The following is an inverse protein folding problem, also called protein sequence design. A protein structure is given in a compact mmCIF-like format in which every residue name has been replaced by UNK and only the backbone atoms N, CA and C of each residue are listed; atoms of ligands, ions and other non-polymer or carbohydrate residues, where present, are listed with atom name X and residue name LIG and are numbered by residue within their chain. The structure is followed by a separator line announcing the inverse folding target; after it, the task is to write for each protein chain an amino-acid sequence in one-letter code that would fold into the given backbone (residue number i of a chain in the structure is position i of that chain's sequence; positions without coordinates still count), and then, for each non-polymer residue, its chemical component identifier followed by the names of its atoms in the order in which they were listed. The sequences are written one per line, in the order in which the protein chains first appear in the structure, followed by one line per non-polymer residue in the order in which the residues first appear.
data_IF_428171106782
#
_entry.id   IF_428171106782
#
_cell.length_a   1.000
_cell.length_b   1.000
_cell.length_c   1.000
_cell.angle_alpha   90.00
_cell.angle_beta   90.00
_cell.angle_gamma   90.00
#
_symmetry.space_group_name_H-M   'P 1'
#
loop_
_entity.id
_entity.type
_entity.pdbx_description
1 polymer ?
#
# COMPACT_ATOMS: atom_id res chain seq x y z
N UNK A 1 -3.83 18.90 12.23
CA UNK A 1 -4.75 18.70 12.05
C UNK A 1 -6.51 17.76 13.22
N UNK A 2 -6.86 18.59 12.87
CA UNK A 2 -8.39 18.80 13.49
C UNK A 2 -8.57 16.82 13.73
N UNK A 3 -8.43 16.05 14.61
CA UNK A 3 -9.27 14.89 14.53
C UNK A 3 -10.55 14.97 14.08
N UNK A 4 -11.29 14.65 13.05
CA UNK A 4 -12.50 14.97 12.90
C UNK A 4 -13.41 13.50 12.88
N UNK A 5 -13.97 12.85 13.70
CA UNK A 5 -14.24 11.59 14.37
C UNK A 5 -14.98 10.81 12.41
N UNK A 6 -15.28 11.85 12.08
CA UNK A 6 -16.21 11.47 10.85
C UNK A 6 -15.35 11.31 9.56
N UNK A 7 -14.22 11.95 9.67
CA UNK A 7 -13.11 11.39 8.44
C UNK A 7 -12.83 10.61 9.07
N UNK A 8 -12.61 9.95 10.02
CA UNK A 8 -12.13 8.44 10.77
C UNK A 8 -13.00 7.45 10.28
N UNK A 9 -14.32 7.72 11.05
CA UNK A 9 -15.26 6.37 9.77
C UNK A 9 -15.44 6.60 8.38
N UNK A 10 -15.57 7.55 7.69
CA UNK A 10 -15.76 7.25 6.45
C UNK A 10 -14.29 6.52 5.72
N UNK A 11 -13.19 7.15 6.35
CA UNK A 11 -11.88 6.22 5.83
C UNK A 11 -12.15 4.78 6.55
N UNK A 12 -12.73 4.39 7.16
CA UNK A 12 -12.91 3.01 8.13
C UNK A 12 -14.37 2.45 7.04
N UNK A 13 -14.65 2.84 6.83
CA UNK A 13 -16.15 2.37 6.03
C UNK A 13 -15.53 2.56 4.73
N UNK A 14 -15.10 3.36 3.41
CA UNK A 14 -14.52 3.27 2.41
C UNK A 14 -13.34 2.55 2.51
N UNK A 15 -12.19 2.48 3.03
CA UNK A 15 -11.37 1.37 3.16
C UNK A 15 -11.59 0.35 3.36
N UNK A 16 -12.69 0.12 4.58
CA UNK A 16 -12.90 -1.31 4.93
C UNK A 16 -13.77 -2.12 3.89
N UNK A 17 -14.53 -1.28 3.01
CA UNK A 17 -15.33 -2.13 1.94
C UNK A 17 -14.60 -2.15 0.58
N UNK A 18 -13.32 -1.32 0.42
CA UNK A 18 -12.39 -1.62 -0.62
C UNK A 18 -11.57 -2.63 -0.53
N UNK A 19 -11.33 -3.05 0.94
CA UNK A 19 -10.69 -4.25 1.36
C UNK A 19 -11.71 -5.53 1.44
N UNK A 20 -13.01 -5.14 1.33
CA UNK A 20 -13.70 -6.67 1.73
C UNK A 20 -13.88 -6.47 -0.21
N UNK A 21 -13.93 -5.38 -0.84
CA UNK A 21 -14.03 -5.88 -2.60
C UNK A 21 -13.23 -6.85 -2.88
N UNK A 22 -11.91 -6.13 -2.66
CA UNK A 22 -10.79 -6.93 -3.28
C UNK A 22 -10.28 -8.12 -2.97
N UNK A 23 -10.88 -8.45 -1.85
CA UNK A 23 -10.54 -9.85 -1.12
C UNK A 23 -11.81 -10.66 -1.54
N UNK A 24 -13.06 -10.74 -1.61
CA UNK A 24 -13.93 -11.27 -2.67
C UNK A 24 -13.64 -11.61 -4.12
N UNK A 25 -12.90 -10.22 -4.60
CA UNK A 25 -12.12 -10.85 -6.55
C UNK A 25 -11.28 -11.50 -6.17
N UNK A 26 -10.36 -11.56 -5.17
CA UNK A 26 -9.49 -12.45 -4.80
C UNK A 26 -9.72 -14.18 -4.87
N UNK A 27 -10.85 -14.05 -4.16
CA UNK A 27 -11.50 -15.25 -3.84
C UNK A 27 -11.71 -16.26 -5.37
N UNK A 28 -12.41 -15.13 -6.00
CA UNK A 28 -12.13 -15.64 -7.28
C UNK A 28 -10.96 -16.27 -8.08
N UNK A 29 -9.49 -15.60 -7.97
CA UNK A 29 -8.53 -16.10 -8.72
C UNK A 29 -8.16 -17.55 -7.97
N UNK A 30 -7.81 -18.12 -8.29
CA UNK A 30 -6.99 -19.89 -7.67
C UNK A 30 -5.82 -19.70 -7.03
N UNK A 31 -5.11 -18.47 -7.23
CA UNK A 31 -3.25 -18.72 -6.37
C UNK A 31 -3.68 -17.69 -4.88
N UNK A 32 -3.61 -19.10 -4.23
CA UNK A 32 -3.28 -18.53 -2.77
C UNK A 32 -2.47 -17.20 -2.89
N UNK A 33 -1.10 -17.29 -3.44
CA UNK A 33 -0.48 -16.34 -2.68
C UNK A 33 -0.50 -14.73 -3.39
N UNK A 34 -1.41 -14.75 -4.40
CA UNK A 34 -2.03 -13.18 -4.69
C UNK A 34 -3.20 -12.90 -3.79
N UNK A 35 -3.64 -13.97 -3.36
CA UNK A 35 -4.93 -13.50 -2.48
C UNK A 35 -5.48 -12.64 -1.06
N UNK A 36 -3.76 -13.19 -0.99
CA UNK A 36 -3.62 -11.89 0.34
C UNK A 36 -3.04 -10.10 0.45
N UNK A 37 -1.56 -10.36 0.18
CA UNK A 37 -0.45 -8.78 0.24
C UNK A 37 -1.27 -8.28 -1.34
N UNK A 38 -1.69 -8.55 -2.46
CA UNK A 38 -1.95 -8.20 -3.68
C UNK A 38 -3.44 -7.70 -3.56
N UNK A 39 -4.40 -8.30 -2.82
CA UNK A 39 -5.69 -7.50 -2.13
C UNK A 39 -5.52 -6.31 -1.66
N UNK A 40 -4.72 -5.82 -1.18
CA UNK A 40 -4.96 -4.87 0.36
C UNK A 40 -4.47 -3.54 -0.68
N UNK A 41 -2.90 -4.01 -1.89
CA UNK A 41 -2.76 -2.51 -2.59
C UNK A 41 -3.67 -1.67 -2.92
N UNK A 42 -4.36 -2.56 -3.95
CA UNK A 42 -5.85 -1.72 -4.48
C UNK A 42 -6.80 -1.20 -3.67
N UNK A 43 -6.83 -1.66 -2.69
CA UNK A 43 -7.96 -1.27 -1.88
C UNK A 43 -7.53 -0.22 -0.74
N UNK A 44 -6.29 0.01 -0.41
CA UNK A 44 -5.69 1.07 0.18
C UNK A 44 -5.43 2.21 -0.97
N UNK A 45 -5.28 2.01 -2.09
CA UNK A 45 -4.91 2.72 -3.20
C UNK A 45 -6.57 3.64 -3.66
N UNK A 46 -7.31 2.64 -3.61
CA UNK A 46 -8.30 2.93 -3.74
C UNK A 46 -9.39 3.90 -2.57
N UNK A 47 -8.95 3.86 -1.35
CA UNK A 47 -9.58 4.88 -0.10
C UNK A 47 -8.75 5.73 -0.41
N UNK A 48 -7.58 5.69 -0.42
CA UNK A 48 -6.73 7.02 0.15
C UNK A 48 -7.17 8.08 -1.76
N UNK A 49 -7.10 7.29 -2.63
CA UNK A 49 -7.62 7.90 -3.62
C UNK A 49 -8.82 9.14 -4.15
N UNK A 50 -9.85 8.17 -3.40
CA UNK A 50 -11.02 8.41 -2.98
C UNK A 50 -11.23 9.73 -1.88
N UNK A 51 -10.65 9.04 -0.94
CA UNK A 51 -10.53 10.27 0.43
C UNK A 51 -9.93 12.00 0.14
N UNK A 52 -8.98 11.35 -0.68
CA UNK A 52 -8.01 12.76 -1.28
C UNK A 52 -8.92 13.42 -2.23
N UNK A 53 -9.52 13.00 -3.32
CA UNK A 53 -10.52 13.61 -4.17
C UNK A 53 -11.92 13.84 -3.44
N UNK A 54 -12.08 13.52 -2.59
CA UNK A 54 -13.90 14.04 -1.63
C UNK A 54 -13.25 14.98 -0.44
N UNK A 55 -12.01 14.79 0.03
CA UNK A 55 -12.19 16.12 0.73
C UNK A 55 -10.98 17.67 0.21
N UNK A 56 -10.19 17.13 -0.87
CA UNK A 56 -8.78 18.25 -1.80
C UNK A 56 -9.27 18.18 -3.09
N UNK A 57 -8.35 18.39 -3.88
CA UNK A 57 -8.46 18.87 -5.35
C UNK A 57 -8.28 17.35 -6.50
N UNK A 58 -8.24 17.42 -7.42
CA UNK A 58 -7.97 16.37 -8.45
C UNK A 58 -6.52 16.05 -8.44
N UNK A 59 -5.78 17.58 -8.10
CA UNK A 59 -3.95 17.02 -8.26
C UNK A 59 -3.67 16.38 -6.81
N UNK A 60 -4.14 17.22 -5.77
CA UNK A 60 -4.18 16.19 -4.75
C UNK A 60 -4.49 14.56 -4.53
N UNK A 61 -5.31 14.21 -5.09
CA UNK A 61 -5.91 13.19 -5.70
C UNK A 61 -4.49 12.11 -6.48
N UNK A 62 -4.33 12.94 -6.90
CA UNK A 62 -3.01 12.56 -8.21
C UNK A 62 -1.58 12.44 -7.67
N UNK A 63 -1.08 12.59 -6.96
CA UNK A 63 -0.59 13.08 -5.66
C UNK A 63 -0.01 11.99 -4.88
N UNK A 64 -1.46 11.65 -4.14
CA UNK A 64 -1.94 10.82 -3.30
C UNK A 64 -1.45 9.08 -3.79
N UNK A 65 -1.98 9.04 -5.37
CA UNK A 65 -2.38 7.82 -6.40
C UNK A 65 -0.44 7.35 -6.17
N UNK A 66 0.13 8.86 -6.94
CA UNK A 66 1.61 8.46 -6.90
C UNK A 66 1.99 8.00 -5.93
N UNK A 67 1.79 8.55 -4.92
CA UNK A 67 2.76 7.88 -3.44
C UNK A 67 2.00 6.71 -3.53
N UNK A 68 0.74 6.23 -4.11
CA UNK A 68 0.25 5.10 -3.22
C UNK A 68 0.99 3.93 -3.92
N UNK A 69 1.03 4.17 -5.38
CA UNK A 69 1.92 3.47 -6.29
C UNK A 69 3.44 3.45 -6.00
N UNK A 70 4.64 3.86 -5.35
CA UNK A 70 5.46 4.20 -5.05
C UNK A 70 5.68 3.02 -4.06
N UNK A 71 4.75 3.33 -2.98
CA UNK A 71 4.68 2.73 -1.82
C UNK A 71 4.25 0.92 -1.99
N UNK A 72 3.34 0.68 -3.07
CA UNK A 72 3.06 -0.80 -3.45
C UNK A 72 4.55 -1.09 -3.98
N UNK A 73 5.18 -0.52 -5.06
CA UNK A 73 6.46 -0.86 -5.35
C UNK A 73 7.43 -1.31 -4.34
N UNK A 74 7.52 -0.84 -3.41
CA UNK A 74 8.46 -0.60 -1.92
C UNK A 74 8.04 -2.01 -1.21
N UNK A 75 6.68 -2.24 -1.31
CA UNK A 75 6.33 -3.30 -1.06
C UNK A 75 6.54 -4.82 -1.41
N UNK A 76 6.64 -4.51 -2.88
CA UNK A 76 6.97 -5.70 -3.41
C UNK A 76 8.22 -6.67 -3.32
N UNK A 77 9.18 -4.78 -3.02
CA UNK A 77 10.75 -5.03 -2.68
C UNK A 77 11.04 -6.24 -1.35
N UNK A 78 9.92 -5.13 -0.57
CA UNK A 78 9.33 -5.70 0.95
C UNK A 78 9.10 -7.24 1.08
N UNK A 79 8.25 -8.21 0.38
CA UNK A 79 7.95 -9.48 0.20
C UNK A 79 9.16 -10.35 -0.11
N UNK A 80 9.76 -9.72 -1.62
CA UNK A 80 10.91 -10.45 -1.82
C UNK A 80 11.83 -10.91 -0.71
N UNK A 81 12.46 -9.54 0.12
CA UNK A 81 13.49 -9.57 0.91
C UNK A 81 12.95 -10.35 2.29
N UNK A 82 11.58 -10.34 2.85
CA UNK A 82 11.49 -11.11 3.39
C UNK A 82 11.34 -12.64 3.21
N UNK A 83 10.91 -12.97 2.19
CA UNK A 83 11.27 -15.05 1.45
C UNK A 83 12.66 -14.91 1.48
N UNK A 84 13.06 -14.31 0.91
CA UNK A 84 14.57 -14.19 0.93
C UNK A 84 15.10 -14.56 2.21
N UNK A 85 15.38 -13.62 3.12
CA UNK A 85 15.36 -13.63 4.77
C UNK A 85 14.92 -15.02 5.73
N UNK A 86 13.66 -15.06 5.42
CA UNK A 86 13.18 -16.16 5.76
C UNK A 86 13.52 -17.45 5.50
N UNK A 87 14.00 -17.76 4.33
CA UNK A 87 14.61 -19.06 3.51
C UNK A 87 16.16 -18.87 4.03
N UNK A 88 17.02 -17.84 4.30
CA UNK A 88 18.11 -17.94 4.99
C UNK A 88 18.85 -17.70 6.24
N UNK A 89 17.63 -17.30 6.97
CA UNK A 89 17.71 -16.63 8.38
C UNK A 89 17.26 -17.82 9.77
N UNK A 90 16.00 -18.23 8.83
CA UNK A 90 15.28 -19.55 10.13
C UNK A 90 14.53 -18.79 11.14
N UNK A 91 14.37 -17.40 10.86
CA UNK A 91 13.83 -16.62 11.99
C UNK A 91 12.77 -16.13 11.27
N UNK A 92 11.84 -16.24 11.73
CA UNK A 92 10.22 -15.18 11.35
C UNK A 92 10.45 -13.77 11.66
N UNK A 93 10.65 -13.58 13.02
CA UNK A 93 10.79 -12.48 13.77
C UNK A 93 11.74 -11.37 13.24
N UNK A 94 13.29 -12.07 12.63
CA UNK A 94 13.96 -10.95 12.12
C UNK A 94 13.88 -10.63 11.16
N UNK A 95 13.35 -11.53 9.98
CA UNK A 95 12.70 -11.62 8.57
C UNK A 95 12.32 -10.66 7.83
N UNK A 96 10.85 -10.67 9.23
CA UNK A 96 9.70 -9.38 9.09
C UNK A 96 10.46 -7.67 9.77
N UNK A 97 11.23 -7.90 10.57
CA UNK A 97 11.74 -6.33 10.81
C UNK A 97 13.07 -5.80 9.98
N UNK A 98 13.62 -6.92 9.23
CA UNK A 98 14.46 -6.58 7.95
C UNK A 98 13.58 -6.05 6.71
N UNK A 99 12.47 -6.74 6.61
CA UNK A 99 11.45 -6.27 5.15
C UNK A 99 11.53 -5.12 5.29
N UNK A 100 10.19 -4.92 7.05
CA UNK A 100 10.03 -3.98 7.11
C UNK A 100 10.73 -2.32 7.07
N UNK A 101 11.84 -2.69 7.45
CA UNK A 101 13.11 -1.41 6.78
C UNK A 101 13.38 -1.17 5.47
N UNK A 102 13.79 -2.01 4.98
CA UNK A 102 14.27 -2.20 3.74
C UNK A 102 12.57 -1.52 2.65
N UNK A 103 11.48 -1.99 2.97
CA UNK A 103 10.10 -1.19 2.88
C UNK A 103 10.31 0.08 3.01
N UNK A 104 10.41 0.61 3.89
CA UNK A 104 10.46 2.08 3.92
C UNK A 104 11.43 2.63 3.31
N UNK A 105 13.03 2.03 3.27
CA UNK A 105 14.06 2.83 2.02
C UNK A 105 13.64 2.63 0.73
N UNK A 106 13.01 1.57 0.26
CA UNK A 106 12.47 1.28 -0.82
C UNK A 106 11.50 2.38 -1.58
N UNK A 107 10.57 2.81 -0.55
CA UNK A 107 9.20 3.22 -0.73
C UNK A 107 9.52 4.58 -0.68
N UNK A 108 10.72 5.06 -0.32
CA UNK A 108 11.59 6.43 -0.20
C UNK A 108 12.10 6.69 -1.23
N UNK A 109 12.53 5.73 -1.93
CA UNK A 109 13.52 5.68 -3.38
C UNK A 109 12.99 5.97 -4.31
N UNK A 110 11.82 5.12 -4.27
CA UNK A 110 10.61 4.98 -5.24
C UNK A 110 10.26 6.35 -5.67
N UNK A 111 9.47 6.72 -4.51
CA UNK A 111 8.67 8.17 -4.49
C UNK A 111 9.22 9.17 -4.89
N UNK A 112 10.82 9.19 -4.72
CA UNK A 112 12.02 10.11 -4.77
C UNK A 112 12.00 10.04 -6.59
N UNK A 113 12.27 8.69 -6.90
CA UNK A 113 12.97 8.70 -8.56
C UNK A 113 10.88 8.82 -9.29
N UNK A 114 10.08 8.86 -8.88
CA UNK A 114 8.91 9.31 -9.08
C UNK A 114 8.64 10.35 -9.52
N UNK A 115 8.95 11.00 -8.36
CA UNK A 115 8.75 12.97 -8.68
C UNK A 115 9.82 12.94 -9.28
N UNK A 116 11.35 12.87 -9.82
CA UNK A 116 12.42 13.12 -10.15
C UNK A 116 11.53 13.29 -11.49
N UNK A 117 11.16 11.74 -12.08
CA UNK A 117 10.76 11.98 -13.58
C UNK A 117 9.51 12.30 -13.77
N UNK A 118 8.78 13.25 -13.43
CA UNK A 118 7.57 13.79 -13.16
C UNK A 118 7.72 15.58 -13.31
N UNK A 119 9.37 16.05 -12.52
CA UNK A 119 9.88 16.93 -12.78
C UNK A 119 8.46 17.98 -11.43
N UNK A 120 8.21 17.01 -10.47
CA UNK A 120 8.21 17.65 -9.41
C UNK A 120 8.79 17.83 -8.34
#
# INVERSE_FOLDING_TARGET
MKFNFGDLSLRFIFGGIAVAVCHIMLQIIPSKSFAGIFAAFPAVMAAAVIMAGHFGTSEQASDIALGASAGMIGCTVCVFTAVFCMEHLNRLGLSIIIALIVWFFSSYAAISLIQGLLGK
#
